data_IF_694193856723
#
_entry.id   IF_694193856723
#
_cell.length_a   1.000
_cell.length_b   1.000
_cell.length_c   1.000
_cell.angle_alpha   90.00
_cell.angle_beta   90.00
_cell.angle_gamma   90.00
#
_symmetry.space_group_name_H-M   'P 1'
#
loop_
_entity.id
_entity.type
_entity.pdbx_description
1 polymer ?
#
# COMPACT_ATOMS: atom_id res chain seq x y z
N UNK A 1 44.69 -28.28 23.59
CA UNK A 1 46.08 -28.72 23.03
C UNK A 1 46.52 -28.18 21.89
N UNK A 2 47.50 -27.15 22.10
CA UNK A 2 49.36 -27.78 21.68
C UNK A 2 48.90 -27.69 20.07
N UNK A 3 49.51 -26.21 19.71
CA UNK A 3 50.97 -26.40 19.34
C UNK A 3 51.26 -27.24 18.25
N UNK A 4 51.89 -26.80 16.70
CA UNK A 4 53.61 -26.51 16.83
C UNK A 4 53.86 -25.34 15.78
N UNK A 5 54.67 -24.37 16.02
CA UNK A 5 55.53 -23.38 15.89
C UNK A 5 56.84 -24.15 15.36
N UNK A 6 57.49 -23.79 14.92
CA UNK A 6 58.70 -22.90 14.81
C UNK A 6 59.31 -22.45 13.64
N UNK A 7 59.37 -20.73 13.56
CA UNK A 7 60.62 -20.45 14.26
C UNK A 7 62.09 -20.36 12.77
N UNK A 8 62.34 -19.31 12.10
CA UNK A 8 63.56 -18.70 12.89
C UNK A 8 63.02 -16.86 11.97
N UNK A 9 63.80 -15.93 12.97
CA UNK A 9 64.63 -15.02 13.89
C UNK A 9 65.27 -14.12 12.99
N UNK A 10 64.91 -12.96 12.68
CA UNK A 10 65.96 -12.61 13.84
C UNK A 10 65.66 -10.61 13.86
N UNK A 11 64.86 -10.17 14.80
CA UNK A 11 65.39 -9.25 16.46
C UNK A 11 66.35 -8.04 16.20
N UNK A 12 65.98 -7.10 17.04
CA UNK A 12 65.54 -7.07 18.79
C UNK A 12 65.54 -5.22 18.19
N UNK A 13 64.16 -4.76 19.37
CA UNK A 13 64.13 -4.11 20.86
C UNK A 13 65.52 -3.01 20.96
N UNK A 14 65.68 -1.72 21.09
CA UNK A 14 64.55 -1.24 22.75
C UNK A 14 64.44 0.32 22.41
N UNK A 15 63.93 1.02 22.74
CA UNK A 15 63.94 2.33 23.85
C UNK A 15 65.04 3.23 23.68
N UNK A 16 64.92 4.49 24.42
CA UNK A 16 65.69 5.29 24.57
C UNK A 16 65.28 6.89 24.34
N UNK A 17 64.31 8.21 24.86
CA UNK A 17 64.85 9.60 24.78
C UNK A 17 66.06 9.89 25.21
N UNK A 18 66.40 10.91 24.13
CA UNK A 18 67.29 11.97 24.55
C UNK A 18 66.82 13.05 23.84
N UNK A 19 67.05 14.30 23.97
CA UNK A 19 67.77 15.23 23.75
C UNK A 19 68.91 15.59 22.57
N UNK A 20 69.31 16.54 22.46
CA UNK A 20 70.52 17.54 22.33
C UNK A 20 70.76 18.15 21.13
N UNK A 21 70.69 19.40 20.89
CA UNK A 21 71.91 20.34 20.74
C UNK A 21 72.61 19.76 18.99
N UNK A 22 72.93 20.72 17.65
CA UNK A 22 73.24 21.00 17.15
C UNK A 22 74.00 22.52 17.15
N UNK A 23 74.56 23.22 17.58
CA UNK A 23 76.36 23.23 17.65
C UNK A 23 76.62 24.32 16.57
N UNK A 24 76.74 25.31 16.56
CA UNK A 24 77.56 26.44 15.96
C UNK A 24 79.13 26.07 16.13
N UNK A 25 80.10 26.44 15.50
CA UNK A 25 82.00 25.96 15.70
C UNK A 25 82.45 27.26 14.80
N UNK A 26 83.81 27.67 15.56
CA UNK A 26 84.50 28.48 15.06
C UNK A 26 84.31 29.68 16.04
N UNK A 27 85.48 30.20 16.87
CA UNK A 27 86.68 29.60 17.05
C UNK A 27 87.63 30.86 17.47
N UNK A 28 88.14 30.36 18.73
CA UNK A 28 88.96 31.21 20.09
C UNK A 28 90.43 31.67 19.17
N UNK A 29 90.65 33.09 20.12
CA UNK A 29 91.88 33.20 20.96
C UNK A 29 91.61 34.43 22.11
N UNK A 30 91.50 34.76 22.44
CA UNK A 30 92.44 34.43 23.92
C UNK A 30 93.20 35.98 24.75
N UNK A 31 92.95 36.49 25.35
CA UNK A 31 94.13 37.19 26.23
C UNK A 31 94.01 37.54 27.67
N UNK A 32 95.05 36.25 28.92
CA UNK A 32 94.42 36.17 29.72
C UNK A 32 95.22 37.66 30.54
N UNK A 33 94.49 38.19 32.30
CA UNK A 33 95.24 39.26 32.53
C UNK A 33 94.57 38.86 33.94
N UNK A 34 96.04 38.15 34.79
CA UNK A 34 95.33 37.87 36.16
C UNK A 34 96.51 39.24 37.05
N UNK A 35 94.81 39.23 38.76
CA UNK A 35 95.52 39.65 39.54
C UNK A 35 96.76 39.79 40.15
N UNK A 36 97.58 40.50 40.04
CA UNK A 36 98.52 40.40 41.02
C UNK A 36 98.71 41.83 42.23
N UNK A 37 98.52 41.74 43.45
CA UNK A 37 99.10 43.06 43.94
C UNK A 37 100.75 43.91 43.76
N UNK A 38 100.41 44.70 44.56
CA UNK A 38 100.34 45.47 46.25
C UNK A 38 100.80 47.52 45.83
N UNK A 39 100.49 47.64 46.77
CA UNK A 39 101.58 48.69 47.19
C UNK A 39 101.86 49.78 46.18
N UNK A 40 100.85 51.41 46.20
CA UNK A 40 101.43 52.44 47.28
C UNK A 40 102.26 53.49 46.39
N UNK A 41 101.45 54.54 45.44
CA UNK A 41 102.18 55.82 45.68
C UNK A 41 101.09 56.84 45.18
N UNK A 42 100.61 57.71 45.93
CA UNK A 42 99.90 58.95 44.97
C UNK A 42 101.22 59.90 44.75
N UNK A 43 100.85 60.06 42.88
CA UNK A 43 101.54 60.82 42.29
C UNK A 43 100.63 61.62 41.46
N UNK A 44 100.48 62.59 41.44
CA UNK A 44 99.67 63.87 40.56
C UNK A 44 98.47 63.73 39.55
N UNK A 45 97.24 64.02 39.83
CA UNK A 45 96.59 64.72 38.57
C UNK A 45 97.37 64.86 37.31
N UNK A 46 97.39 64.53 36.21
CA UNK A 46 97.88 64.86 35.35
C UNK A 46 96.74 64.49 33.87
N UNK A 47 95.78 65.56 33.83
CA UNK A 47 94.51 65.58 32.87
C UNK A 47 95.34 65.53 31.71
N UNK A 48 95.47 64.58 31.05
CA UNK A 48 95.96 65.08 29.06
C UNK A 48 95.05 65.41 28.50
N UNK A 49 95.42 66.67 27.90
CA UNK A 49 94.22 67.45 27.26
C UNK A 49 94.40 67.27 25.75
N UNK A 50 92.95 67.15 25.22
CA UNK A 50 93.31 67.18 23.45
C UNK A 50 93.96 68.54 22.89
N UNK A 51 94.74 68.42 22.26
CA UNK A 51 95.85 69.14 21.60
C UNK A 51 95.37 69.56 20.14
N UNK A 52 95.88 70.41 19.18
CA UNK A 52 95.72 70.31 17.65
C UNK A 52 96.27 69.12 17.46
N UNK A 53 95.23 68.26 16.26
CA UNK A 53 95.99 67.03 15.42
C UNK A 53 96.10 66.13 16.18
N UNK A 54 95.48 65.56 17.33
CA UNK A 54 95.86 64.54 17.95
C UNK A 54 94.30 63.74 17.56
N UNK A 55 93.42 64.00 16.89
CA UNK A 55 92.82 62.65 15.67
C UNK A 55 92.61 63.26 14.43
N UNK A 56 92.18 62.07 13.83
CA UNK A 56 92.64 62.16 12.48
C UNK A 56 91.07 63.06 11.44
N UNK A 57 91.16 64.03 10.25
CA UNK A 57 89.93 64.47 9.83
C UNK A 57 88.49 63.75 10.18
N UNK A 58 88.01 64.74 10.32
CA UNK A 58 86.78 64.06 10.26
C UNK A 58 86.51 63.41 11.88
N UNK A 59 87.21 63.02 12.95
CA UNK A 59 87.22 62.95 14.29
C UNK A 59 87.01 63.66 15.55
N UNK A 60 86.47 63.63 16.74
CA UNK A 60 86.89 64.53 17.64
C UNK A 60 87.64 63.46 18.77
N UNK A 61 88.05 64.70 19.56
CA UNK A 61 88.95 64.30 20.58
C UNK A 61 88.30 64.15 21.83
N UNK A 62 88.33 62.92 22.85
CA UNK A 62 87.79 63.01 24.24
C UNK A 62 88.60 62.78 25.00
N UNK A 63 88.45 63.42 26.13
CA UNK A 63 89.77 63.62 27.32
C UNK A 63 89.55 61.80 27.84
N UNK A 64 90.55 61.58 27.86
CA UNK A 64 90.95 60.05 28.42
C UNK A 64 91.77 60.47 29.52
N UNK A 65 91.37 59.47 31.10
CA UNK A 65 92.18 59.15 32.37
C UNK A 65 93.67 59.06 32.30
N UNK A 66 93.65 58.27 30.93
CA UNK A 66 95.27 58.05 30.44
C UNK A 66 96.07 58.75 28.88
N UNK A 67 95.29 58.45 28.03
CA UNK A 67 95.36 59.16 26.62
C UNK A 67 94.07 59.40 26.34
N UNK A 68 94.00 60.69 25.06
CA UNK A 68 92.86 60.96 24.31
C UNK A 68 92.14 60.11 23.47
N UNK A 69 91.17 59.74 23.12
CA UNK A 69 90.73 58.64 23.11
C UNK A 69 89.84 59.73 21.52
N UNK A 70 90.31 59.51 20.10
CA UNK A 70 89.65 59.56 19.07
C UNK A 70 88.23 58.65 18.30
N UNK A 71 86.99 59.36 18.48
CA UNK A 71 85.88 59.27 18.03
C UNK A 71 85.73 59.69 16.28
N UNK A 72 84.70 59.16 15.70
CA UNK A 72 84.24 59.66 14.42
C UNK A 72 83.28 60.56 14.62
N UNK A 73 83.15 61.93 14.26
CA UNK A 73 82.22 62.81 14.37
C UNK A 73 80.77 62.09 13.84
N UNK A 74 79.30 62.04 14.51
CA UNK A 74 78.76 61.66 13.94
C UNK A 74 77.97 62.12 12.51
N UNK A 75 77.64 60.77 11.59
CA UNK A 75 77.62 61.02 10.07
C UNK A 75 78.90 60.77 9.22
N UNK A 76 79.62 60.07 10.45
CA UNK A 76 81.13 59.78 9.72
C UNK A 76 81.96 58.56 10.27
N UNK A 77 82.35 57.45 9.24
CA UNK A 77 83.07 56.31 9.81
C UNK A 77 84.17 56.05 9.54
N UNK A 78 84.83 55.07 9.68
CA UNK A 78 86.82 54.72 9.35
C UNK A 78 87.54 54.60 10.95
N UNK A 79 88.50 55.06 10.26
CA UNK A 79 89.50 54.88 11.34
C UNK A 79 89.59 56.69 12.38
N UNK A 80 88.73 56.27 13.28
CA UNK A 80 89.16 58.19 14.17
C UNK A 80 90.78 58.72 14.49
N UNK A 81 92.01 57.54 14.10
CA UNK A 81 93.41 58.18 14.07
C UNK A 81 93.80 58.79 12.88
N UNK A 82 93.66 58.07 11.78
CA UNK A 82 93.54 58.44 10.62
C UNK A 82 92.93 59.77 9.73
N UNK A 83 91.48 59.21 9.43
CA UNK A 83 90.66 59.89 9.12
C UNK A 83 89.19 59.39 9.03
N UNK A 84 88.78 59.85 9.65
CA UNK A 84 87.03 59.70 9.60
C UNK A 84 85.97 59.67 8.09
N UNK A 85 86.07 59.35 7.17
CA UNK A 85 84.95 59.35 6.56
C UNK A 85 83.67 59.90 6.19
N UNK A 86 83.42 60.89 5.49
CA UNK A 86 81.51 61.17 5.98
C UNK A 86 80.72 59.84 5.20
N UNK A 87 80.10 59.22 5.96
CA UNK A 87 78.69 58.29 5.33
C UNK A 87 77.66 58.25 4.98
N UNK A 88 76.79 57.83 4.64
CA UNK A 88 75.54 58.26 4.06
C UNK A 88 74.34 58.08 4.99
N UNK A 89 75.08 56.42 5.88
CA UNK A 89 73.87 55.69 6.66
C UNK A 89 74.71 54.81 7.42
N UNK A 90 74.60 54.88 8.48
CA UNK A 90 74.50 53.55 9.49
C UNK A 90 73.58 52.34 9.74
N UNK A 91 72.15 53.01 9.64
CA UNK A 91 71.06 52.12 9.32
C UNK A 91 69.93 52.11 8.53
N UNK A 92 69.20 50.98 8.11
CA UNK A 92 68.00 51.26 7.15
C UNK A 92 67.45 52.32 7.45
N UNK A 93 67.05 53.18 8.22
CA UNK A 93 66.01 54.21 8.90
C UNK A 93 66.77 55.43 8.15
N UNK A 94 68.01 55.48 8.44
CA UNK A 94 68.59 57.08 7.94
C UNK A 94 68.39 56.83 6.26
N UNK A 95 68.46 56.14 5.58
CA UNK A 95 67.80 55.91 4.18
C UNK A 95 66.32 56.39 3.71
N UNK A 96 66.45 56.33 2.33
CA UNK A 96 64.61 56.63 2.13
C UNK A 96 63.82 55.74 1.78
N UNK A 97 62.68 55.42 1.80
CA UNK A 97 61.93 53.80 1.91
C UNK A 97 62.08 52.97 0.86
N UNK A 98 62.15 53.53 -0.31
CA UNK A 98 62.98 52.65 -1.45
C UNK A 98 64.45 51.96 -1.07
N UNK A 99 65.32 52.52 -0.40
CA UNK A 99 66.87 52.48 -0.35
C UNK A 99 67.24 51.76 0.91
N UNK A 100 67.92 50.64 1.09
CA UNK A 100 68.84 50.03 2.35
C UNK A 100 70.32 50.60 2.56
N UNK A 101 70.48 50.49 3.96
CA UNK A 101 71.62 50.92 4.13
C UNK A 101 72.86 49.70 4.07
N UNK A 102 73.39 49.51 2.53
CA UNK A 102 74.50 48.20 2.61
C UNK A 102 76.13 49.37 2.48
N UNK A 103 76.64 48.72 3.19
CA UNK A 103 78.17 49.06 3.57
C UNK A 103 78.07 50.83 3.45
N UNK A 104 77.60 51.16 4.30
CA UNK A 104 77.50 53.09 4.89
C UNK A 104 77.01 53.75 3.71
N UNK A 105 76.44 53.37 3.02
CA UNK A 105 75.50 53.93 1.31
C UNK A 105 74.16 53.30 1.21
N UNK A 106 73.06 54.00 0.99
CA UNK A 106 71.91 54.12 0.95
C UNK A 106 71.60 53.73 -0.77
N UNK A 107 71.59 52.26 -1.31
CA UNK A 107 71.65 51.66 -2.12
C UNK A 107 70.16 50.98 -2.56
N UNK A 108 69.63 51.31 -3.45
CA UNK A 108 68.14 50.33 -3.92
C UNK A 108 68.36 49.25 -3.74
N UNK A 109 68.16 48.73 -2.82
CA UNK A 109 67.93 46.82 -2.80
C UNK A 109 66.98 46.16 -3.95
N UNK A 110 66.88 46.47 -4.59
CA UNK A 110 65.97 45.92 -6.13
C UNK A 110 67.56 45.48 -6.81
N UNK A 111 68.39 46.29 -7.06
CA UNK A 111 69.11 46.15 -8.27
C UNK A 111 69.98 45.27 -8.13
N UNK A 112 69.66 44.16 -9.10
CA UNK A 112 70.23 42.39 -9.29
C UNK A 112 69.52 41.69 -8.03
N UNK A 113 68.69 42.05 -7.80
CA UNK A 113 68.14 40.82 -6.55
C UNK A 113 66.97 40.04 -6.99
N UNK A 114 65.55 40.70 -7.75
CA UNK A 114 64.51 39.56 -8.53
C UNK A 114 65.40 39.21 -9.77
N UNK A 115 64.23 37.97 -10.18
CA UNK A 115 64.86 37.42 -10.93
C UNK A 115 64.07 37.94 -12.60
N UNK A 116 64.65 37.06 -13.54
CA UNK A 116 63.61 37.50 -14.51
C UNK A 116 62.43 37.93 -14.61
N UNK A 117 62.02 39.07 -15.19
CA UNK A 117 60.44 38.85 -15.76
C UNK A 117 59.50 39.13 -14.09
N UNK A 118 59.95 39.32 -12.73
CA UNK A 118 59.77 39.38 -11.52
C UNK A 118 59.81 40.91 -11.54
N UNK A 119 58.57 41.92 -10.56
CA UNK A 119 58.38 42.74 -10.49
C UNK A 119 59.40 42.96 -8.89
N UNK A 120 60.05 43.77 -8.88
CA UNK A 120 60.83 44.37 -7.13
C UNK A 120 60.15 45.76 -6.74
N UNK A 121 59.18 45.06 -5.59
CA UNK A 121 58.77 46.20 -4.68
C UNK A 121 59.47 46.33 -3.00
N UNK A 122 60.53 47.17 -2.70
CA UNK A 122 60.82 47.29 -1.52
C UNK A 122 60.07 48.08 -0.27
N UNK A 123 59.76 46.99 0.73
CA UNK A 123 59.02 47.11 1.64
C UNK A 123 59.99 46.66 2.94
N UNK A 124 60.01 48.03 3.88
CA UNK A 124 60.62 48.21 4.91
C UNK A 124 62.64 48.13 4.84
N UNK A 125 62.64 48.36 3.38
CA UNK A 125 64.35 48.52 3.19
C UNK A 125 64.88 47.30 2.98
N UNK A 126 63.83 46.59 2.36
CA UNK A 126 64.05 44.69 2.12
C UNK A 126 63.02 44.79 0.66
N UNK A 127 64.02 44.00 -0.55
CA UNK A 127 63.79 44.03 -1.58
C UNK A 127 62.72 42.66 -1.74
N UNK A 128 61.00 42.77 -2.35
CA UNK A 128 60.08 41.92 -2.21
C UNK A 128 59.58 41.80 -3.95
N UNK A 129 60.47 40.33 -3.76
CA UNK A 129 60.32 39.91 -5.29
C UNK A 129 58.70 38.90 -5.37
N UNK A 130 58.00 39.65 -6.65
CA UNK A 130 56.93 38.94 -7.48
C UNK A 130 56.87 38.73 -8.53
N UNK A 131 56.24 37.16 -9.19
CA UNK A 131 55.65 37.48 -10.61
C UNK A 131 54.32 38.17 -11.02
N UNK A 132 53.94 39.26 -11.97
CA UNK A 132 53.40 40.13 -11.72
C UNK A 132 51.84 39.42 -12.60
N UNK A 133 51.20 39.88 -12.93
CA UNK A 133 49.82 39.17 -12.87
C UNK A 133 49.99 38.68 -14.62
N UNK A 134 49.54 37.46 -14.73
CA UNK A 134 49.88 36.53 -15.82
C UNK A 134 51.19 35.95 -16.09
N UNK A 135 52.36 35.84 -14.71
CA UNK A 135 53.65 35.16 -14.73
C UNK A 135 53.29 34.19 -13.40
N UNK A 136 54.06 33.24 -13.56
CA UNK A 136 54.39 31.84 -12.49
C UNK A 136 55.74 31.92 -12.53
N UNK A 137 56.10 30.89 -11.16
CA UNK A 137 57.64 30.97 -11.36
C UNK A 137 58.21 31.16 -9.61
N UNK A 138 59.70 31.09 -10.23
CA UNK A 138 60.13 31.43 -8.75
C UNK A 138 60.47 33.16 -8.29
N UNK A 139 60.01 33.96 -8.30
CA UNK A 139 60.22 35.49 -8.56
C UNK A 139 61.78 36.24 -8.33
N UNK A 140 62.42 34.85 -7.60
CA UNK A 140 64.41 35.05 -6.88
C UNK A 140 65.05 34.89 -8.51
N UNK A 141 64.07 34.35 -9.18
CA UNK A 141 65.14 33.32 -10.25
C UNK A 141 64.59 33.69 -11.90
N UNK A 142 63.42 33.16 -12.02
CA UNK A 142 62.57 33.70 -13.09
C UNK A 142 60.88 33.66 -12.96
N UNK A 143 60.44 34.35 -13.32
CA UNK A 143 58.89 34.43 -13.72
C UNK A 143 58.57 34.05 -15.61
N UNK A 144 57.72 33.16 -15.59
CA UNK A 144 57.57 32.88 -16.99
C UNK A 144 55.85 33.20 -17.20
N UNK A 145 55.03 33.36 -18.45
CA UNK A 145 53.72 34.04 -18.60
C UNK A 145 53.18 32.05 -18.30
N UNK A 146 52.67 32.47 -17.37
CA UNK A 146 51.50 31.58 -16.63
C UNK A 146 50.83 30.81 -17.80
N UNK A 147 51.16 29.18 -17.57
CA UNK A 147 50.41 28.46 -18.88
C UNK A 147 48.89 28.29 -17.84
N UNK A 148 47.64 28.56 -18.90
CA UNK A 148 46.70 28.04 -18.31
C UNK A 148 46.11 26.35 -17.89
N UNK A 149 47.42 25.32 -18.60
CA UNK A 149 47.13 24.41 -18.59
C UNK A 149 48.02 24.08 -17.19
N UNK A 150 48.97 24.64 -16.50
CA UNK A 150 49.16 23.99 -14.82
C UNK A 150 48.38 24.04 -13.77
N UNK A 151 47.37 24.46 -14.13
CA UNK A 151 45.74 24.67 -13.32
C UNK A 151 45.52 22.89 -12.92
N UNK A 152 45.58 22.28 -14.06
CA UNK A 152 45.09 20.84 -13.97
C UNK A 152 47.06 20.15 -13.83
N UNK A 153 47.48 20.01 -13.50
CA UNK A 153 49.28 19.61 -13.75
C UNK A 153 49.67 19.93 -12.28
N UNK A 154 49.78 19.00 -11.09
CA UNK A 154 49.23 18.02 -11.12
C UNK A 154 47.63 18.03 -10.93
N UNK A 155 47.08 16.86 -11.17
CA UNK A 155 45.17 17.29 -10.74
C UNK A 155 44.57 17.33 -9.73
N UNK A 156 44.27 18.78 -9.22
CA UNK A 156 43.38 18.86 -7.79
C UNK A 156 42.10 18.21 -7.82
N UNK A 157 41.78 17.54 -8.88
CA UNK A 157 40.71 16.68 -8.90
C UNK A 157 41.02 15.42 -8.11
N UNK A 158 39.45 15.02 -7.88
CA UNK A 158 39.40 13.42 -6.82
C UNK A 158 39.52 12.37 -8.46
N UNK A 159 39.40 11.29 -8.11
CA UNK A 159 39.34 10.01 -8.89
C UNK A 159 38.35 10.23 -9.80
N UNK A 160 38.10 9.55 -10.91
CA UNK A 160 37.19 9.63 -11.82
C UNK A 160 36.31 10.83 -11.98
N UNK A 161 37.07 12.27 -12.20
CA UNK A 161 36.68 13.16 -12.78
C UNK A 161 37.77 13.66 -14.48
N UNK A 162 36.80 14.23 -15.02
CA UNK A 162 37.76 14.87 -15.92
C UNK A 162 38.00 16.88 -15.45
N UNK A 163 39.49 16.79 -15.37
CA UNK A 163 39.86 18.73 -15.17
C UNK A 163 40.23 19.09 -16.43
N UNK A 164 39.14 20.51 -15.92
CA UNK A 164 39.68 21.41 -17.09
C UNK A 164 39.50 22.62 -16.90
N UNK A 165 40.15 23.68 -17.87
CA UNK A 165 40.89 25.25 -17.25
C UNK A 165 39.58 26.00 -17.76
N UNK A 166 38.77 26.88 -16.64
CA UNK A 166 38.27 27.88 -17.22
C UNK A 166 38.45 29.07 -16.33
N UNK A 167 38.24 30.34 -16.64
CA UNK A 167 38.36 31.60 -16.11
C UNK A 167 40.16 31.24 -15.24
N UNK A 168 41.62 30.27 -16.13
CA UNK A 168 42.60 30.12 -15.14
C UNK A 168 41.81 29.63 -13.56
N UNK A 169 41.42 28.98 -13.89
CA UNK A 169 40.97 28.06 -12.36
C UNK A 169 41.18 26.65 -12.99
N UNK A 170 41.37 25.65 -12.28
CA UNK A 170 40.78 24.45 -12.22
C UNK A 170 39.50 24.05 -12.01
N UNK A 171 38.55 23.91 -13.05
CA UNK A 171 37.58 23.26 -13.10
C UNK A 171 36.96 21.45 -13.02
N UNK A 172 36.48 20.72 -11.98
CA UNK A 172 36.52 19.42 -11.79
C UNK A 172 35.28 19.03 -11.90
N UNK A 173 35.08 18.15 -13.16
CA UNK A 173 33.64 17.49 -13.24
C UNK A 173 33.63 16.15 -13.52
N UNK A 174 32.46 15.20 -12.72
CA UNK A 174 32.77 14.36 -12.70
C UNK A 174 32.47 13.25 -13.96
N UNK A 175 33.61 12.15 -14.39
CA UNK A 175 33.05 11.57 -15.82
C UNK A 175 31.78 11.21 -16.04
N UNK A 176 31.30 10.63 -17.50
CA UNK A 176 29.66 10.28 -17.19
C UNK A 176 29.33 8.98 -16.55
N UNK A 177 28.21 8.63 -15.87
CA UNK A 177 27.69 7.72 -15.37
C UNK A 177 28.15 7.85 -14.12
N UNK A 178 29.18 8.70 -13.11
CA UNK A 178 29.50 8.98 -12.06
C UNK A 178 28.81 10.37 -11.11
N UNK A 179 28.68 10.02 -10.01
CA UNK A 179 28.29 11.06 -8.75
C UNK A 179 28.82 11.49 -7.46
N UNK A 180 28.83 12.56 -6.98
CA UNK A 180 29.38 12.99 -6.06
C UNK A 180 30.48 13.92 -5.93
N UNK A 181 31.09 14.38 -5.34
CA UNK A 181 31.93 15.59 -5.10
C UNK A 181 33.34 15.32 -6.30
N UNK A 182 33.15 16.57 -7.33
CA UNK A 182 34.64 15.92 -8.15
C UNK A 182 35.75 16.86 -7.38
N UNK A 183 36.05 17.39 -6.53
CA UNK A 183 37.19 17.92 -6.08
C UNK A 183 37.67 16.30 -5.00
N UNK A 184 36.48 15.52 -4.42
CA UNK A 184 37.15 14.42 -3.27
C UNK A 184 37.22 12.89 -4.30
N UNK A 185 36.70 13.27 -5.46
CA UNK A 185 36.15 11.64 -6.37
C UNK A 185 34.77 11.68 -6.55
N UNK A 186 34.39 11.59 -7.67
CA UNK A 186 33.38 10.79 -8.06
C UNK A 186 33.34 8.83 -7.87
N UNK A 187 32.06 8.48 -7.49
CA UNK A 187 31.80 6.94 -7.43
C UNK A 187 30.69 6.89 -8.65
N UNK A 188 30.21 5.32 -8.84
CA UNK A 188 29.28 4.95 -9.65
C UNK A 188 27.59 5.21 -8.15
N UNK A 189 26.45 4.83 -8.76
CA UNK A 189 25.28 5.16 -8.14
C UNK A 189 25.62 4.14 -7.03
N UNK A 190 25.92 3.11 -7.34
CA UNK A 190 25.84 1.61 -6.56
C UNK A 190 27.06 0.59 -7.57
N UNK A 191 27.71 0.26 -5.99
CA UNK A 191 28.17 -0.88 -6.46
C UNK A 191 28.31 -2.36 -6.08
N UNK A 192 27.33 -2.27 -4.86
CA UNK A 192 26.56 -3.55 -5.07
C UNK A 192 25.18 -3.00 -3.96
N UNK A 193 24.20 -4.22 -3.86
CA UNK A 193 22.54 -3.74 -3.91
C UNK A 193 22.29 -3.56 -2.92
N UNK A 194 23.39 -3.52 -1.37
CA UNK A 194 22.89 -2.52 -0.45
C UNK A 194 23.22 -1.11 -0.44
N UNK A 195 23.93 -0.54 -1.14
CA UNK A 195 23.70 0.96 -1.68
C UNK A 195 22.21 1.35 -2.26
N UNK A 196 21.66 0.30 -2.70
CA UNK A 196 20.23 0.87 -3.17
C UNK A 196 19.05 0.80 -2.22
N UNK A 197 18.20 1.48 -2.22
CA UNK A 197 16.76 1.19 -1.64
C UNK A 197 16.30 -0.26 -1.61
N UNK A 198 15.03 -0.28 -0.74
CA UNK A 198 15.00 -1.62 -0.54
C UNK A 198 14.26 -2.39 -1.58
N UNK A 199 13.82 -1.43 -2.11
CA UNK A 199 13.00 -2.04 -3.80
C UNK A 199 13.81 -2.00 -4.80
N UNK A 200 15.18 -1.83 -4.72
CA UNK A 200 15.62 -1.52 -6.08
C UNK A 200 17.33 -2.16 -5.71
N UNK A 201 17.70 -3.19 -7.18
CA UNK A 201 19.09 -3.16 -7.28
C UNK A 201 20.31 -2.80 -7.61
N UNK A 202 21.47 -3.09 -7.46
CA UNK A 202 22.34 -2.53 -8.30
C UNK A 202 22.52 -3.31 -9.55
N UNK A 203 22.61 -2.95 -11.11
CA UNK A 203 22.55 -3.37 -12.28
C UNK A 203 23.43 -2.45 -12.91
N UNK A 204 24.40 -2.63 -13.56
CA UNK A 204 25.13 -1.89 -14.81
C UNK A 204 25.49 -0.67 -13.71
N UNK A 205 25.84 -0.43 -12.54
CA UNK A 205 26.04 0.78 -11.72
C UNK A 205 25.12 1.40 -11.15
N UNK A 206 23.84 1.06 -11.90
CA UNK A 206 22.77 2.01 -11.19
C UNK A 206 21.40 0.90 -10.18
N UNK A 207 20.93 2.06 -9.96
CA UNK A 207 19.78 1.17 -8.60
C UNK A 207 18.43 1.47 -9.83
N UNK A 208 18.42 0.03 -9.66
CA UNK A 208 16.90 0.04 -10.93
C UNK A 208 15.81 -0.88 -9.93
N UNK A 209 14.69 -1.35 -10.16
CA UNK A 209 13.58 -1.99 -10.10
C UNK A 209 14.15 -3.47 -10.55
N UNK A 210 14.35 -4.59 -9.62
CA UNK A 210 14.47 -5.60 -10.11
C UNK A 210 13.18 -6.71 -10.98
N UNK A 211 12.20 -5.80 -10.56
CA UNK A 211 10.89 -5.82 -10.91
C UNK A 211 10.83 -6.51 -12.00
N UNK A 212 11.79 -5.70 -13.31
CA UNK A 212 11.82 -5.92 -14.70
C UNK A 212 12.46 -7.65 -14.94
N UNK A 213 12.93 -7.99 -14.03
CA UNK A 213 13.55 -9.73 -14.18
C UNK A 213 12.46 -10.45 -14.09
N UNK A 214 10.63 -10.21 -14.21
CA UNK A 214 9.98 -10.86 -14.07
C UNK A 214 9.17 -10.80 -15.25
N UNK A 215 8.64 -12.70 -15.28
CA UNK A 215 8.74 -13.25 -17.07
C UNK A 215 7.26 -12.29 -17.73
N UNK A 216 7.02 -12.28 -18.85
CA UNK A 216 6.13 -12.10 -19.53
C UNK A 216 4.83 -12.44 -19.28
N UNK A 217 3.48 -11.62 -18.91
CA UNK A 217 2.30 -11.74 -18.26
C UNK A 217 2.30 -12.39 -16.47
N UNK A 218 3.71 -11.92 -15.92
CA UNK A 218 3.79 -11.82 -14.74
C UNK A 218 3.92 -11.02 -13.97
N UNK A 219 3.41 -11.06 -12.42
CA UNK A 219 3.04 -10.31 -11.86
C UNK A 219 4.77 -9.62 -11.01
N UNK A 220 5.13 -8.42 -10.37
CA UNK A 220 6.09 -8.51 -9.17
C UNK A 220 5.21 -8.52 -8.09
N UNK A 221 5.21 -9.14 -7.48
CA UNK A 221 4.59 -9.30 -6.36
C UNK A 221 5.22 -8.66 -4.81
N UNK A 222 6.25 -8.66 -4.80
CA UNK A 222 7.51 -7.75 -3.74
C UNK A 222 8.58 -7.65 -4.19
N UNK A 223 9.51 -7.07 -3.75
CA UNK A 223 10.90 -7.14 -3.83
C UNK A 223 11.67 -7.37 -2.83
N UNK A 224 12.48 -8.67 -2.46
CA UNK A 224 13.28 -9.57 -1.30
C UNK A 224 14.40 -9.30 -1.65
N UNK A 225 15.05 -8.93 -0.20
CA UNK A 225 16.65 -8.59 -0.65
C UNK A 225 17.18 -8.50 -1.90
N UNK A 226 17.14 -7.23 -2.43
CA UNK A 226 17.19 -6.80 -3.68
C UNK A 226 16.61 -7.49 -4.71
N UNK A 227 15.78 -9.25 -4.64
CA UNK A 227 15.19 -9.02 -6.25
C UNK A 227 13.97 -9.65 -6.06
N UNK A 228 13.12 -9.44 -7.11
CA UNK A 228 12.18 -9.48 -7.53
C UNK A 228 11.47 -11.17 -7.06
N UNK A 229 10.12 -10.81 -6.56
CA UNK A 229 9.29 -12.45 -6.36
C UNK A 229 8.01 -12.20 -7.41
N UNK A 230 8.42 -12.97 -8.55
CA UNK A 230 7.36 -12.55 -9.50
C UNK A 230 6.65 -14.04 -9.33
N UNK A 231 5.01 -13.60 -9.77
CA UNK A 231 3.77 -14.70 -9.33
C UNK A 231 3.25 -14.18 -10.73
N UNK A 232 2.68 -15.55 -10.99
CA UNK A 232 1.38 -15.39 -12.68
C UNK A 232 0.29 -15.18 -11.75
N UNK A 233 -0.74 -14.36 -12.29
CA UNK A 233 -1.66 -13.46 -11.81
C UNK A 233 -2.90 -14.63 -12.18
N UNK A 234 -4.14 -14.56 -11.63
CA UNK A 234 -5.18 -15.07 -11.95
C UNK A 234 -5.41 -15.97 -13.15
N UNK A 235 -5.43 -17.54 -13.26
CA UNK A 235 -5.69 -18.07 -14.55
C UNK A 235 -4.64 -17.90 -15.15
N UNK A 236 -3.17 -17.68 -15.16
CA UNK A 236 -2.52 -18.21 -15.85
C UNK A 236 -1.05 -18.81 -14.65
N UNK A 237 -0.26 -19.95 -16.02
CA UNK A 237 -0.01 -20.97 -15.39
C UNK A 237 1.60 -20.90 -16.05
N UNK A 238 2.79 -21.52 -15.33
CA UNK A 238 4.13 -21.40 -15.91
C UNK A 238 5.05 -21.16 -14.95
N UNK A 239 6.20 -20.72 -15.26
CA UNK A 239 7.25 -19.53 -14.28
C UNK A 239 6.86 -18.21 -14.37
N UNK A 240 6.82 -17.69 -13.06
CA UNK A 240 6.74 -16.36 -13.30
C UNK A 240 8.01 -15.60 -13.27
N UNK A 241 8.86 -15.91 -13.75
CA UNK A 241 10.24 -15.50 -14.06
C UNK A 241 10.64 -15.96 -15.75
N UNK A 242 9.85 -16.59 -16.31
CA UNK A 242 10.05 -16.27 -17.68
C UNK A 242 8.90 -16.25 -18.91
N UNK A 243 7.72 -17.06 -18.48
CA UNK A 243 6.29 -16.73 -18.45
C UNK A 243 4.82 -17.24 -17.95
N UNK A 244 4.45 -16.66 -17.95
CA UNK A 244 3.32 -16.97 -17.75
C UNK A 244 1.75 -17.22 -18.80
N UNK A 245 1.26 -18.46 -19.39
CA UNK A 245 0.04 -18.72 -19.71
C UNK A 245 -1.07 -18.73 -19.41
N UNK A 246 -2.18 -18.32 -20.07
CA UNK A 246 -3.53 -18.35 -19.39
C UNK A 246 -3.91 -20.21 -19.55
N UNK A 247 -5.26 -20.50 -18.55
CA UNK A 247 -5.33 -21.60 -18.47
C UNK A 247 -6.16 -21.75 -19.74
N UNK A 248 -6.97 -20.67 -20.60
CA UNK A 248 -7.63 -20.63 -21.37
C UNK A 248 -7.65 -19.29 -21.85
N UNK A 249 -8.14 -18.95 -23.44
CA UNK A 249 -8.43 -17.83 -24.27
C UNK A 249 -9.74 -18.16 -24.65
N UNK A 250 -10.33 -19.47 -24.42
CA UNK A 250 -11.70 -19.45 -24.86
C UNK A 250 -12.58 -20.64 -24.47
N UNK A 251 -13.80 -20.80 -24.32
CA UNK A 251 -14.16 -21.99 -23.84
C UNK A 251 -14.25 -23.07 -23.74
N UNK A 252 -13.81 -23.28 -25.12
CA UNK A 252 -14.08 -24.35 -25.63
C UNK A 252 -12.50 -25.24 -25.36
N UNK A 253 -11.30 -24.38 -24.75
CA UNK A 253 -10.10 -24.84 -24.33
C UNK A 253 -10.47 -25.94 -22.53
N UNK A 254 -11.45 -25.07 -21.95
CA UNK A 254 -11.80 -25.64 -20.91
C UNK A 254 -12.36 -27.29 -20.63
N UNK A 255 -12.07 -28.00 -19.72
CA UNK A 255 -13.11 -29.25 -19.49
C UNK A 255 -14.11 -28.98 -18.87
N UNK A 256 -15.18 -30.46 -19.06
CA UNK A 256 -16.51 -30.04 -19.12
C UNK A 256 -17.28 -30.13 -17.73
N UNK A 257 -16.20 -29.96 -16.89
CA UNK A 257 -16.54 -29.64 -15.12
C UNK A 257 -16.45 -28.28 -15.12
N UNK A 258 -15.38 -27.50 -16.06
CA UNK A 258 -15.66 -26.28 -15.65
C UNK A 258 -15.44 -25.35 -17.04
N UNK A 259 -16.61 -25.57 -18.10
CA UNK A 259 -16.79 -24.94 -19.58
C UNK A 259 -16.52 -23.61 -19.83
N UNK A 260 -16.64 -22.88 -18.95
CA UNK A 260 -16.64 -21.37 -19.00
C UNK A 260 -14.96 -20.74 -18.55
N UNK A 261 -14.44 -20.00 -19.52
CA UNK A 261 -13.35 -19.55 -19.38
C UNK A 261 -13.58 -17.63 -19.48
N UNK A 262 -13.36 -17.43 -17.70
CA UNK A 262 -13.76 -16.15 -17.40
C UNK A 262 -12.52 -15.54 -16.80
N UNK A 263 -11.70 -14.79 -17.40
CA UNK A 263 -10.37 -13.70 -17.00
C UNK A 263 -9.30 -14.69 -16.85
N UNK A 264 -9.56 -15.60 -18.68
CA UNK A 264 -8.06 -16.36 -18.60
C UNK A 264 -7.95 -17.78 -17.71
N UNK A 265 -8.87 -18.21 -16.63
CA UNK A 265 -9.50 -19.64 -15.85
C UNK A 265 -10.65 -19.74 -16.36
N UNK A 266 -10.35 -21.88 -15.98
CA UNK A 266 -12.06 -22.63 -16.50
C UNK A 266 -12.24 -21.85 -15.30
N UNK A 267 -13.44 -21.86 -14.91
CA UNK A 267 -14.77 -21.89 -13.84
C UNK A 267 -15.45 -22.98 -14.23
N UNK A 268 -15.92 -23.26 -12.89
CA UNK A 268 -17.40 -24.32 -13.18
C UNK A 268 -18.83 -22.75 -12.87
N UNK A 269 -19.43 -22.23 -13.41
CA UNK A 269 -20.56 -21.46 -13.33
C UNK A 269 -21.46 -21.70 -12.35
N UNK A 270 -21.88 -23.13 -12.19
CA UNK A 270 -22.20 -23.65 -11.05
C UNK A 270 -21.45 -23.34 -9.49
N UNK A 271 -20.37 -23.26 -9.39
CA UNK A 271 -20.05 -22.76 -7.94
C UNK A 271 -20.22 -21.49 -7.51
N UNK A 272 -20.93 -21.77 -6.42
CA UNK A 272 -22.06 -20.78 -5.76
C UNK A 272 -22.75 -20.34 -6.32
N UNK A 273 -23.23 -20.63 -7.86
CA UNK A 273 -24.69 -20.15 -7.98
C UNK A 273 -26.18 -20.88 -7.87
N UNK A 274 -26.06 -21.72 -7.01
CA UNK A 274 -26.99 -22.25 -6.33
C UNK A 274 -27.29 -22.32 -5.11
N UNK A 275 -28.57 -22.69 -4.62
CA UNK A 275 -28.58 -22.53 -2.79
C UNK A 275 -28.07 -23.85 -2.55
N UNK A 276 -28.35 -24.00 -0.88
CA UNK A 276 -27.70 -25.15 -0.64
C UNK A 276 -28.79 -26.26 -0.42
N UNK A 277 -28.46 -27.47 -1.18
CA UNK A 277 -29.44 -28.05 -1.58
C UNK A 277 -30.05 -28.46 -2.65
N UNK A 278 -29.85 -27.07 -3.87
CA UNK A 278 -30.17 -27.50 -5.12
C UNK A 278 -29.26 -28.02 -6.25
N UNK A 279 -29.46 -28.14 -7.44
CA UNK A 279 -29.61 -29.16 -8.30
C UNK A 279 -28.77 -27.95 -9.23
N UNK A 280 -27.77 -28.04 -9.85
CA UNK A 280 -27.47 -27.00 -10.33
C UNK A 280 -26.95 -27.45 -11.93
N UNK A 281 -27.70 -27.00 -12.98
CA UNK A 281 -27.58 -27.52 -14.44
C UNK A 281 -27.02 -26.42 -15.16
N UNK A 282 -26.76 -26.73 -16.32
CA UNK A 282 -26.18 -25.76 -17.37
C UNK A 282 -26.78 -25.47 -18.71
N UNK A 283 -27.62 -24.93 -18.83
CA UNK A 283 -28.21 -24.25 -20.01
C UNK A 283 -26.97 -23.14 -21.07
N UNK A 284 -26.24 -24.12 -21.53
CA UNK A 284 -25.08 -23.10 -22.55
C UNK A 284 -24.04 -22.92 -21.21
N UNK A 285 -23.45 -21.70 -20.84
CA UNK A 285 -23.22 -21.41 -20.09
C UNK A 285 -23.43 -20.77 -18.63
N UNK A 286 -25.07 -20.66 -18.43
CA UNK A 286 -25.67 -20.56 -17.69
C UNK A 286 -25.76 -21.14 -16.45
N UNK A 287 -25.78 -20.92 -15.35
CA UNK A 287 -26.10 -21.84 -13.99
C UNK A 287 -28.00 -21.72 -14.20
N UNK A 288 -28.38 -23.09 -14.27
CA UNK A 288 -30.06 -23.10 -13.95
C UNK A 288 -30.71 -23.93 -12.40
N UNK A 289 -30.68 -23.64 -11.69
CA UNK A 289 -30.73 -23.76 -10.06
C UNK A 289 -32.33 -24.45 -9.89
N UNK A 290 -32.36 -25.65 -9.99
CA UNK A 290 -33.74 -26.35 -9.05
C UNK A 290 -33.32 -27.41 -7.92
N UNK A 291 -34.92 -27.36 -7.26
CA UNK A 291 -35.00 -28.11 -6.05
C UNK A 291 -34.65 -29.87 -6.51
N UNK A 292 -33.99 -30.93 -5.76
CA UNK A 292 -34.16 -32.22 -6.39
C UNK A 292 -35.76 -32.78 -6.27
N UNK A 293 -36.08 -33.36 -6.92
CA UNK A 293 -37.17 -34.56 -6.57
C UNK A 293 -37.52 -34.75 -4.96
N UNK A 294 -38.70 -34.19 -4.17
CA UNK A 294 -38.48 -34.16 -2.79
C UNK A 294 -38.03 -33.14 -1.76
N UNK A 295 -37.94 -31.96 -2.58
CA UNK A 295 -37.15 -30.98 -2.09
C UNK A 295 -37.99 -29.82 -2.44
N UNK A 296 -38.21 -28.59 -1.78
CA UNK A 296 -39.25 -27.38 -1.59
C UNK A 296 -38.41 -26.38 -2.28
N UNK A 297 -38.55 -24.87 -1.59
CA UNK A 297 -38.03 -23.51 -1.47
C UNK A 297 -37.65 -23.26 -2.61
N UNK A 298 -36.91 -22.47 -2.51
CA UNK A 298 -35.93 -21.36 -3.56
C UNK A 298 -34.67 -22.24 -3.78
N UNK A 299 -34.60 -22.53 -4.99
CA UNK A 299 -33.17 -23.06 -5.62
C UNK A 299 -32.09 -21.98 -5.57
N UNK A 300 -32.17 -21.18 -5.48
CA UNK A 300 -30.72 -20.06 -5.28
C UNK A 300 -30.89 -19.78 -4.16
N UNK A 301 -31.09 -20.03 -2.68
CA UNK A 301 -31.17 -19.59 -1.56
C UNK A 301 -30.82 -21.30 -0.49
N UNK A 302 -31.70 -21.79 -0.79
CA UNK A 302 -31.64 -23.50 0.04
C UNK A 302 -33.31 -23.86 -0.22
N UNK A 303 -32.84 -25.53 -0.39
CA UNK A 303 -34.15 -25.93 -0.60
C UNK A 303 -33.83 -27.05 0.45
N UNK A 304 -34.96 -27.19 1.33
CA UNK A 304 -35.65 -28.10 2.39
C UNK A 304 -36.31 -29.13 1.81
N UNK A 305 -36.54 -30.45 2.53
CA UNK A 305 -37.18 -31.82 2.35
C UNK A 305 -39.09 -31.17 2.28
N UNK A 306 -39.52 -31.76 1.65
CA UNK A 306 -40.95 -31.57 1.48
C UNK A 306 -41.32 -32.03 2.25
N UNK A 307 -42.42 -31.36 2.88
CA UNK A 307 -43.35 -31.48 4.05
C UNK A 307 -44.96 -31.74 3.69
N UNK A 308 -45.34 -32.69 4.18
CA UNK A 308 -47.15 -32.36 4.34
C UNK A 308 -48.00 -31.21 4.01
N UNK A 309 -47.20 -30.00 4.74
CA UNK A 309 -47.59 -28.89 4.84
C UNK A 309 -47.63 -28.19 3.33
N UNK A 310 -46.62 -28.50 2.44
CA UNK A 310 -46.28 -27.47 1.75
C UNK A 310 -47.38 -27.75 0.40
N UNK A 311 -47.79 -29.55 0.68
CA UNK A 311 -49.13 -29.22 -0.20
C UNK A 311 -50.20 -28.41 -0.44
N UNK A 312 -50.27 -27.49 0.72
CA UNK A 312 -50.91 -26.48 0.61
C UNK A 312 -50.75 -24.85 0.76
N UNK A 313 -49.44 -24.94 0.54
CA UNK A 313 -48.79 -23.74 0.53
C UNK A 313 -48.09 -23.24 -1.16
N UNK A 314 -48.67 -22.60 -2.02
CA UNK A 314 -49.91 -21.45 -1.71
C UNK A 314 -50.92 -22.65 -1.75
N UNK A 315 -51.97 -21.90 -1.39
CA UNK A 315 -53.10 -22.89 -1.14
C UNK A 315 -53.92 -22.95 -2.62
N UNK A 316 -54.04 -24.50 -2.85
CA UNK A 316 -54.37 -25.07 -4.42
C UNK A 316 -55.78 -24.97 -4.59
N UNK A 317 -56.65 -24.50 -3.26
CA UNK A 317 -58.00 -24.66 -3.29
C UNK A 317 -58.44 -23.57 -3.84
N UNK A 318 -59.99 -23.61 -4.27
CA UNK A 318 -60.99 -22.49 -4.58
C UNK A 318 -60.55 -21.65 -3.41
N UNK A 319 -61.35 -20.21 -3.93
CA UNK A 319 -61.69 -18.97 -2.82
C UNK A 319 -62.26 -19.30 -2.06
N UNK A 320 -62.02 -19.05 -0.49
CA UNK A 320 -62.61 -19.17 1.00
C UNK A 320 -62.46 -21.12 0.95
N UNK A 321 -61.79 -21.59 0.54
CA UNK A 321 -61.63 -23.32 0.37
C UNK A 321 -60.90 -22.96 2.06
N UNK A 322 -60.78 -24.39 2.67
CA UNK A 322 -59.63 -24.86 3.49
C UNK A 322 -59.05 -26.02 2.84
N UNK A 323 -57.33 -25.37 3.05
CA UNK A 323 -56.44 -26.68 2.58
C UNK A 323 -56.09 -27.38 3.64
N UNK A 324 -56.21 -28.82 3.19
CA UNK A 324 -55.80 -30.04 4.33
C UNK A 324 -54.46 -31.10 3.81
N UNK A 325 -53.10 -31.25 4.28
CA UNK A 325 -52.61 -31.99 3.48
C UNK A 325 -53.48 -33.74 4.35
N UNK A 326 -53.16 -34.60 2.94
CA UNK A 326 -54.22 -35.71 2.92
C UNK A 326 -53.53 -36.49 1.95
N UNK A 327 -54.38 -37.77 1.76
CA UNK A 327 -54.04 -38.78 0.73
C UNK A 327 -54.73 -38.99 -0.50
N UNK A 328 -54.64 -39.27 -1.39
CA UNK A 328 -55.29 -40.09 -2.67
C UNK A 328 -55.54 -41.34 -2.20
N UNK A 329 -56.67 -41.87 -3.50
CA UNK A 329 -56.75 -43.07 -3.23
C UNK A 329 -56.15 -44.49 -2.90
N UNK A 330 -54.92 -44.05 -4.05
CA UNK A 330 -53.78 -45.23 -3.96
C UNK A 330 -52.80 -44.89 -2.87
N UNK A 331 -52.89 -43.66 -1.72
CA UNK A 331 -52.14 -43.60 -0.65
C UNK A 331 -50.69 -42.50 -0.82
N UNK A 332 -50.88 -41.98 -2.44
CA UNK A 332 -49.89 -40.61 -1.89
C UNK A 332 -50.31 -39.45 -2.03
N UNK A 333 -49.77 -38.59 -1.10
CA UNK A 333 -50.02 -37.73 -0.54
C UNK A 333 -50.63 -36.64 -1.32
N UNK A 334 -51.68 -35.70 -1.21
CA UNK A 334 -52.44 -34.60 -1.91
C UNK A 334 -52.70 -33.97 -1.14
N UNK A 335 -53.13 -32.65 -1.89
CA UNK A 335 -53.72 -31.55 -1.01
C UNK A 335 -55.67 -31.80 -1.18
N UNK A 336 -55.99 -31.89 -0.07
CA UNK A 336 -57.65 -31.91 0.39
C UNK A 336 -58.26 -30.77 0.18
N UNK A 337 -59.48 -30.53 -0.55
CA UNK A 337 -60.01 -28.89 -0.40
C UNK A 337 -61.35 -29.44 0.33
N UNK A 338 -61.55 -28.48 1.25
CA UNK A 338 -62.93 -28.78 1.81
C UNK A 338 -63.52 -27.16 2.07
N UNK A 339 -64.52 -27.41 2.29
CA UNK A 339 -66.26 -25.96 2.45
C UNK A 339 -65.72 -25.61 4.05
N UNK A 340 -65.28 -24.55 4.82
CA UNK A 340 -65.13 -24.48 6.02
C UNK A 340 -66.88 -24.24 6.78
N UNK A 341 -67.18 -24.83 7.76
CA UNK A 341 -68.45 -24.59 8.43
C UNK A 341 -69.14 -23.37 8.18
N UNK A 342 -70.33 -23.12 7.43
CA UNK A 342 -71.37 -21.81 6.74
C UNK A 342 -70.94 -21.88 5.72
N UNK A 343 -70.04 -22.41 4.76
CA UNK A 343 -69.84 -22.20 3.54
C UNK A 343 -69.92 -23.91 2.77
N UNK A 344 -71.09 -23.62 1.60
CA UNK A 344 -70.99 -24.65 0.50
C UNK A 344 -70.36 -24.39 -1.17
N UNK A 345 -70.38 -25.16 -1.76
CA UNK A 345 -70.07 -25.26 -3.02
C UNK A 345 -68.70 -26.41 -3.48
N UNK A 346 -68.26 -26.44 -4.21
CA UNK A 346 -66.95 -26.87 -4.89
C UNK A 346 -65.76 -26.35 -4.49
N UNK A 347 -65.39 -26.90 -3.23
CA UNK A 347 -64.07 -26.08 -2.14
C UNK A 347 -62.54 -25.99 -3.41
N UNK A 348 -62.88 -26.54 -4.92
CA UNK A 348 -61.45 -26.12 -6.06
C UNK A 348 -61.84 -25.13 -6.52
N UNK A 349 -62.99 -24.66 -7.15
CA UNK A 349 -63.20 -23.60 -7.29
C UNK A 349 -64.04 -22.51 -6.66
N UNK A 350 -64.63 -22.52 -5.79
CA UNK A 350 -65.11 -21.66 -4.56
C UNK A 350 -65.77 -22.07 -3.89
N UNK A 351 -65.72 -21.60 -2.34
CA UNK A 351 -66.96 -21.89 -1.39
C UNK A 351 -67.36 -20.51 -1.21
N UNK A 352 -69.24 -20.39 -1.47
CA UNK A 352 -69.95 -19.59 -1.19
C UNK A 352 -69.97 -19.53 -0.34
N UNK A 353 -70.51 -18.33 0.52
CA UNK A 353 -71.57 -18.54 2.21
C UNK A 353 -72.45 -18.63 2.37
N UNK A 354 -73.20 -20.24 2.54
CA UNK A 354 -74.36 -20.76 2.86
C UNK A 354 -75.37 -19.30 3.64
N UNK A 355 -76.84 -19.92 2.99
CA UNK A 355 -77.90 -18.64 3.61
C UNK A 355 -77.95 -19.13 4.63
N UNK A 356 -77.98 -20.18 5.46
CA UNK A 356 -78.02 -20.73 7.20
C UNK A 356 -77.21 -21.13 7.84
N UNK A 357 -77.17 -21.31 9.02
CA UNK A 357 -76.40 -22.12 9.84
C UNK A 357 -77.20 -23.48 10.67
N UNK A 358 -78.49 -22.53 11.48
CA UNK A 358 -79.69 -22.98 11.99
C UNK A 358 -80.77 -23.24 11.54
N UNK A 359 -81.57 -23.59 11.86
CA UNK A 359 -83.25 -23.59 11.15
C UNK A 359 -83.70 -22.55 11.37
N UNK A 360 -83.23 -21.33 12.61
CA UNK A 360 -84.09 -20.56 13.08
C UNK A 360 -84.04 -19.27 12.21
N UNK A 361 -82.88 -19.60 11.18
CA UNK A 361 -82.13 -18.56 10.24
C UNK A 361 -83.33 -18.14 9.14
N UNK A 362 -84.12 -19.61 8.64
CA UNK A 362 -84.71 -19.82 7.55
C UNK A 362 -86.31 -19.50 7.89
N UNK A 363 -87.32 -18.92 6.68
CA UNK A 363 -88.52 -18.81 7.12
C UNK A 363 -88.85 -20.38 7.58
N UNK A 364 -90.15 -20.01 8.53
CA UNK A 364 -91.26 -21.25 9.22
C UNK A 364 -91.13 -22.36 8.34
N UNK A 365 -91.27 -22.22 7.11
CA UNK A 365 -91.63 -23.09 6.46
C UNK A 365 -90.48 -24.36 5.18
N UNK A 366 -89.32 -23.25 5.69
CA UNK A 366 -88.00 -24.18 5.45
C UNK A 366 -87.46 -24.58 6.66
N UNK A 367 -86.28 -25.62 6.41
CA UNK A 367 -85.48 -26.05 7.06
C UNK A 367 -84.50 -25.73 6.91
N UNK A 368 -83.01 -25.62 7.92
CA UNK A 368 -81.34 -25.71 7.27
C UNK A 368 -80.96 -26.73 7.24
N UNK A 369 -80.56 -27.52 6.07
CA UNK A 369 -79.68 -28.44 5.77
C UNK A 369 -78.80 -28.31 4.89
N UNK A 370 -77.69 -28.73 5.36
CA UNK A 370 -76.22 -28.02 4.88
C UNK A 370 -76.39 -27.02 4.22
N UNK A 371 -76.60 -25.99 4.88
CA UNK A 371 -76.68 -24.36 4.93
C UNK A 371 -77.02 -23.90 3.85
N UNK A 372 -78.65 -24.44 2.97
CA UNK A 372 -79.22 -24.03 2.74
C UNK A 372 -80.47 -23.87 3.31
N UNK A 373 -81.71 -23.17 3.15
CA UNK A 373 -83.19 -23.26 3.59
C UNK A 373 -83.74 -24.11 2.23
N UNK A 374 -84.26 -24.76 2.89
CA UNK A 374 -85.09 -26.03 1.74
C UNK A 374 -86.02 -26.42 2.35
N UNK A 375 -87.08 -26.97 1.59
CA UNK A 375 -88.39 -27.05 2.07
C UNK A 375 -88.40 -28.96 2.57
N UNK A 376 -88.75 -28.80 3.73
CA UNK A 376 -88.52 -30.16 4.30
C UNK A 376 -89.30 -31.34 3.76
N UNK A 377 -90.58 -30.96 3.10
CA UNK A 377 -90.99 -31.30 2.47
C UNK A 377 -90.85 -32.11 0.72
N UNK A 378 -90.03 -31.34 0.23
CA UNK A 378 -89.19 -31.43 -0.91
C UNK A 378 -89.15 -33.31 -1.20
N UNK A 379 -89.31 -33.84 -2.76
CA UNK A 379 -88.89 -34.90 -2.51
C UNK A 379 -89.95 -36.13 -2.15
N UNK A 380 -91.06 -35.79 -1.54
CA UNK A 380 -92.21 -36.86 -0.75
C UNK A 380 -91.64 -38.19 -0.71
N UNK A 381 -90.53 -38.05 0.20
CA UNK A 381 -89.90 -39.46 0.87
C UNK A 381 -90.04 -39.34 2.66
N UNK A 382 -90.56 -38.02 3.05
CA UNK A 382 -90.38 -38.06 4.41
C UNK A 382 -91.73 -38.54 4.75
N UNK A 383 -92.95 -38.66 3.89
CA UNK A 383 -93.64 -38.98 4.28
C UNK A 383 -94.71 -40.39 3.63
N UNK A 384 -95.15 -41.01 4.71
CA UNK A 384 -96.25 -42.30 4.30
C UNK A 384 -96.46 -42.28 2.83
N UNK A 385 -96.44 -43.43 2.05
CA UNK A 385 -97.90 -43.47 0.70
C UNK A 385 -99.06 -43.14 1.16
N UNK A 386 -99.49 -41.95 0.08
CA UNK A 386 -100.77 -41.78 0.38
C UNK A 386 -100.94 -40.07 1.13
N UNK A 387 -100.36 -40.26 1.80
CA UNK A 387 -100.10 -38.93 3.21
C UNK A 387 -99.69 -37.65 2.35
N UNK A 388 -100.03 -36.53 2.95
CA UNK A 388 -99.87 -35.41 2.64
C UNK A 388 -98.61 -34.52 3.57
N UNK A 389 -97.75 -34.00 2.96
CA UNK A 389 -96.40 -33.17 3.32
C UNK A 389 -97.01 -32.07 3.84
N UNK A 390 -96.70 -30.83 4.89
CA UNK A 390 -96.70 -29.49 5.10
C UNK A 390 -96.04 -28.87 5.77
N UNK A 391 -94.99 -28.24 5.70
CA UNK A 391 -93.65 -27.73 6.00
C UNK A 391 -94.02 -26.44 7.19
N UNK A 392 -94.21 -27.07 8.66
CA UNK A 392 -94.16 -26.30 9.74
C UNK A 392 -93.42 -25.80 11.14
N UNK A 393 -92.60 -25.18 10.89
CA UNK A 393 -91.94 -25.03 11.85
C UNK A 393 -90.61 -25.70 11.78
N UNK A 394 -90.06 -25.36 10.98
CA UNK A 394 -89.09 -25.87 10.38
C UNK A 394 -89.16 -27.88 9.91
N UNK A 395 -90.20 -28.44 9.99
CA UNK A 395 -90.33 -29.61 10.04
C UNK A 395 -91.63 -30.19 8.85
N UNK A 396 -90.95 -31.27 8.45
CA UNK A 396 -92.22 -31.97 7.99
C UNK A 396 -93.08 -32.59 8.33
N UNK A 397 -94.62 -32.13 8.03
CA UNK A 397 -95.52 -32.65 8.86
C UNK A 397 -96.87 -33.16 7.85
N UNK A 398 -96.77 -34.72 8.27
CA UNK A 398 -97.38 -35.80 7.38
C UNK A 398 -98.70 -36.16 8.17
N UNK A 399 -99.83 -35.80 7.26
CA UNK A 399 -101.15 -36.14 7.54
C UNK A 399 -102.02 -37.08 6.43
N UNK A 400 -102.84 -37.33 7.01
CA UNK A 400 -103.85 -38.35 6.10
C UNK A 400 -104.71 -37.47 5.53
N UNK A 401 -104.89 -37.26 3.99
CA UNK A 401 -106.03 -36.19 3.46
C UNK A 401 -107.37 -37.50 4.06
N UNK A 402 -108.53 -36.46 4.35
CA UNK A 402 -109.71 -36.17 4.55
C UNK A 402 -110.69 -37.58 3.28
N UNK A 403 -110.78 -39.56 4.74
CA UNK A 403 -111.23 -40.43 4.13
C UNK A 403 -109.93 -41.80 3.91
N UNK A 404 -108.84 -41.06 4.17
CA UNK A 404 -108.15 -41.64 4.74
C UNK A 404 -107.82 -42.20 6.22
N UNK A 405 -107.55 -43.40 6.50
CA UNK A 405 -107.04 -43.82 7.45
C UNK A 405 -105.83 -44.71 7.51
N UNK A 406 -104.65 -44.48 8.46
CA UNK A 406 -103.45 -45.06 9.00
C UNK A 406 -102.65 -43.89 9.61
N UNK A 407 -100.64 -44.56 9.32
CA UNK A 407 -99.91 -43.72 10.25
C UNK A 407 -99.70 -42.72 8.80
N UNK A 408 -99.31 -41.46 8.67
CA UNK A 408 -99.09 -40.57 7.84
C UNK A 408 -97.69 -40.59 7.78
N UNK A 409 -96.88 -41.44 8.58
CA UNK A 409 -95.42 -41.73 8.36
C UNK A 409 -95.14 -43.09 7.57
N UNK A 410 -95.90 -42.92 7.56
CA UNK A 410 -95.99 -45.38 6.82
C UNK A 410 -96.75 -44.90 5.67
N UNK A 411 -98.29 -45.25 5.77
CA UNK A 411 -99.11 -45.34 4.94
C UNK A 411 -100.55 -44.82 5.20
N UNK A 412 -100.86 -44.00 4.06
CA UNK A 412 -102.79 -43.69 4.30
C UNK A 412 -103.10 -44.88 3.15
N UNK A 413 -104.13 -45.42 3.96
CA UNK A 413 -105.33 -45.87 3.24
C UNK A 413 -106.86 -45.77 2.72
N UNK A 414 -107.62 -46.40 2.73
CA UNK A 414 -109.53 -46.15 2.14
C UNK A 414 -110.12 -46.41 3.49
N UNK A 415 -110.57 -46.06 4.50
CA UNK A 415 -111.55 -46.69 5.46
C UNK A 415 -112.74 -46.27 4.53
N UNK A 416 -113.22 -47.89 4.68
CA UNK A 416 -114.82 -48.40 4.08
C UNK A 416 -115.85 -48.37 5.04
N UNK A 417 -116.00 -47.09 6.10
CA UNK A 417 -116.76 -47.32 6.95
C UNK A 417 -116.45 -45.73 7.70
N UNK A 418 -117.67 -44.81 8.13
CA UNK A 418 -118.14 -43.80 8.33
C UNK A 418 -117.58 -43.51 9.96
N UNK A 419 -116.79 -43.78 10.88
CA UNK A 419 -116.51 -43.99 12.06
C UNK A 419 -115.12 -43.06 12.04
N UNK A 420 -115.43 -42.04 12.85
CA UNK A 420 -114.45 -41.28 13.66
C UNK A 420 -112.94 -40.97 12.84
N UNK A 421 -112.63 -39.57 12.06
CA UNK A 421 -111.81 -39.34 11.69
C UNK A 421 -110.85 -38.67 13.13
N UNK A 422 -109.79 -39.57 13.80
CA UNK A 422 -108.57 -39.34 14.82
C UNK A 422 -107.43 -38.60 13.99
N UNK A 423 -107.66 -37.69 13.40
CA UNK A 423 -106.17 -36.84 13.06
C UNK A 423 -105.22 -37.16 14.09
N UNK A 424 -104.23 -38.35 14.02
CA UNK A 424 -103.08 -37.81 14.54
C UNK A 424 -101.93 -37.54 13.50
N UNK A 425 -102.08 -35.71 14.11
CA UNK A 425 -100.39 -35.38 13.64
C UNK A 425 -99.27 -36.12 14.40
N UNK A 426 -97.96 -36.57 13.64
CA UNK A 426 -96.95 -37.19 13.45
C UNK A 426 -96.24 -36.19 13.14
N UNK A 427 -94.97 -35.85 14.38
CA UNK A 427 -94.13 -35.15 13.79
C UNK A 427 -93.12 -35.82 13.24
N UNK A 428 -92.73 -36.38 12.50
CA UNK A 428 -91.11 -36.72 12.50
C UNK A 428 -90.13 -35.29 12.72
N UNK A 429 -89.45 -35.35 14.20
CA UNK A 429 -88.48 -34.61 14.46
C UNK A 429 -87.44 -35.19 13.41
N UNK A 430 -86.68 -34.60 13.36
CA UNK A 430 -85.29 -35.20 12.49
C UNK A 430 -84.56 -35.71 13.79
N UNK A 431 -85.23 -37.09 14.07
CA UNK A 431 -84.71 -37.70 15.44
C UNK A 431 -83.12 -38.01 15.13
N UNK A 432 -82.36 -37.13 15.46
CA UNK A 432 -80.80 -37.16 15.59
C UNK A 432 -80.22 -36.99 14.02
N UNK A 433 -80.32 -36.39 13.31
CA UNK A 433 -78.96 -36.33 12.40
C UNK A 433 -78.22 -35.60 13.61
N UNK A 434 -77.85 -36.45 14.29
CA UNK A 434 -75.99 -36.08 14.46
C UNK A 434 -75.73 -35.30 13.23
N UNK A 435 -75.56 -33.84 13.37
CA UNK A 435 -75.19 -32.70 12.45
C UNK A 435 -74.73 -33.78 11.29
N UNK A 436 -75.46 -33.85 9.89
CA UNK A 436 -74.63 -34.22 8.98
C UNK A 436 -73.56 -34.01 9.04
N UNK A 437 -72.03 -34.51 9.11
CA UNK A 437 -71.35 -33.97 8.88
C UNK A 437 -70.82 -33.53 7.58
N UNK A 438 -70.35 -32.06 7.41
CA UNK A 438 -70.63 -31.71 6.25
C UNK A 438 -70.32 -31.74 4.94
N UNK A 439 -71.57 -32.91 4.70
CA UNK A 439 -70.95 -33.66 3.43
C UNK A 439 -70.69 -32.68 2.24
N UNK A 440 -69.69 -31.47 2.31
CA UNK A 440 -69.14 -31.18 1.12
C UNK A 440 -68.01 -32.31 1.09
N UNK A 441 -68.46 -32.52 -0.68
CA UNK A 441 -67.54 -33.29 -0.88
C UNK A 441 -65.63 -32.69 -0.53
N UNK A 442 -65.47 -33.95 -0.22
CA UNK A 442 -63.36 -33.43 0.09
C UNK A 442 -63.42 -34.00 -1.22
N UNK A 443 -62.48 -32.59 -2.04
CA UNK A 443 -62.08 -33.07 -3.45
C UNK A 443 -60.77 -32.80 -3.23
N UNK A 444 -59.75 -33.39 -4.22
CA UNK A 444 -58.34 -34.09 -3.92
C UNK A 444 -58.03 -32.86 -5.19
N UNK A 445 -57.43 -32.10 -4.99
CA UNK A 445 -56.90 -30.93 -6.19
C UNK A 445 -55.75 -32.18 -6.52
N UNK A 446 -55.82 -31.52 -7.64
CA UNK A 446 -54.40 -31.68 -8.95
C UNK A 446 -53.01 -30.91 -8.35
N UNK A 447 -52.31 -30.96 -7.62
CA UNK A 447 -51.09 -30.54 -7.92
C UNK A 447 -50.49 -30.15 -9.33
N UNK A 448 -51.16 -28.69 -9.40
CA UNK A 448 -50.01 -28.53 -11.13
C UNK A 448 -48.51 -28.25 -10.34
N UNK A 449 -47.87 -29.25 -10.72
CA UNK A 449 -46.36 -29.42 -10.79
C UNK A 449 -45.99 -28.39 -11.02
N UNK A 450 -45.49 -27.43 -9.56
CA UNK A 450 -44.32 -26.85 -9.17
C UNK A 450 -43.61 -26.97 -9.47
N UNK A 451 -43.11 -27.10 -11.07
CA UNK A 451 -41.50 -27.00 -12.13
C UNK A 451 -41.45 -25.33 -12.09
N UNK A 452 -40.85 -25.29 -10.78
CA UNK A 452 -40.08 -23.97 -11.37
C UNK A 452 -39.25 -23.55 -12.92
N UNK A 453 -40.01 -23.41 -13.77
CA UNK A 453 -39.64 -23.14 -15.36
C UNK A 453 -39.38 -21.79 -14.48
N UNK A 454 -38.12 -21.11 -14.52
CA UNK A 454 -37.80 -20.31 -14.79
C UNK A 454 -37.82 -19.66 -16.26
N UNK A 455 -38.20 -17.80 -16.15
CA UNK A 455 -38.74 -17.83 -17.35
C UNK A 455 -37.58 -17.41 -18.48
N UNK A 456 -37.79 -18.02 -19.65
CA UNK A 456 -37.39 -18.43 -20.73
C UNK A 456 -37.26 -16.55 -21.14
N UNK A 457 -36.49 -15.55 -20.87
CA UNK A 457 -36.41 -14.62 -21.69
C UNK A 457 -36.17 -14.48 -22.90
N UNK A 458 -37.39 -14.62 -24.10
CA UNK A 458 -37.12 -14.57 -25.25
C UNK A 458 -36.16 -13.70 -26.03
N UNK A 459 -35.14 -13.77 -26.18
CA UNK A 459 -34.13 -12.74 -26.59
C UNK A 459 -34.34 -12.86 -27.94
N UNK A 460 -35.44 -12.05 -28.81
CA UNK A 460 -35.71 -11.74 -30.23
C UNK A 460 -34.31 -11.51 -30.75
N UNK A 461 -33.38 -12.41 -31.20
CA UNK A 461 -32.54 -12.22 -32.47
C UNK A 461 -33.30 -11.45 -33.32
N UNK A 462 -33.56 -10.09 -33.64
CA UNK A 462 -33.03 -9.39 -35.25
C UNK A 462 -32.30 -10.25 -36.14
N UNK A 463 -32.26 -10.80 -36.73
CA UNK A 463 -31.52 -11.75 -37.83
C UNK A 463 -31.18 -10.12 -39.17
N UNK A 464 -30.32 -9.58 -39.02
CA UNK A 464 -29.85 -8.48 -39.93
C UNK A 464 -29.33 -9.15 -41.22
N UNK A 465 -30.66 -9.65 -42.08
CA UNK A 465 -29.94 -10.00 -43.29
C UNK A 465 -29.32 -9.16 -43.76
N UNK A 466 -28.69 -9.28 -45.08
CA UNK A 466 -27.59 -8.63 -46.20
C UNK A 466 -28.17 -7.66 -46.45
#
# INVERSE_FOLDING_TARGET
>A
MTSIVPVVLLAFLSLGADAVRYTNYYGRNAYYGRNLYEHGRSISDNTVTCGPHTCGVGAHCIHGSVRPVCACLPGYSGDPLSQCIRIECVDNSECRSHQTCVNQHCVNPCEGTCGVNANCDVRNHVPVCTCPAGYTGNPFSSCRIADPEEACHPSPCGPNTKCHVANNQAICTCLPGYRGSPLTGCRHECESDGECGAQQSCRDYKCTSPCSDCGVNADCETVAAHRAICKCPRGYFGDPYRICTPECSSDGECPSYKPACVYNACINPCTNACGVNADCNLRGLTPVCSCPRNMTGDPFTFCRPFEARDLCEPNPCGTNAKCTPGHDRTGAERPVCTCPSGYIGNALVACDKGECELDAQCPDHLACVGYQCVDPCLGNTQCGSGAVCMARRHLAVCTCPSGRNGDALVNCYESRSEAASTRYYRYKRNGNFTEPEPQTPSVVAEVASVVAEAPATEEKTEEKKE
#
